data_IF_870475044247
#
_entry.id   IF_870475044247
#
_cell.length_a   1.000
_cell.length_b   1.000
_cell.length_c   1.000
_cell.angle_alpha   90.00
_cell.angle_beta   90.00
_cell.angle_gamma   90.00
#
_symmetry.space_group_name_H-M   'P 1'
#
loop_
_entity.id
_entity.type
_entity.pdbx_description
1 polymer ?
#
# COMPACT_ATOMS: atom_id res chain seq x y z
N UNK A 1 -9.06 13.10 -9.52
CA UNK A 1 -8.51 12.11 -8.47
C UNK A 1 -9.06 10.69 -8.98
N UNK A 2 -7.94 10.51 -10.22
CA UNK A 2 -7.51 9.50 -10.78
C UNK A 2 -6.35 8.97 -10.97
N UNK A 3 -5.52 10.12 -10.12
CA UNK A 3 -3.92 9.42 -10.41
C UNK A 3 -3.65 8.79 -9.19
N UNK A 4 -4.27 8.59 -8.45
CA UNK A 4 -4.04 8.04 -7.03
C UNK A 4 -4.36 6.65 -6.42
N UNK A 5 -4.37 5.94 -7.83
CA UNK A 5 -4.95 4.67 -8.15
C UNK A 5 -4.01 3.48 -8.46
N UNK A 6 -3.12 2.71 -7.91
CA UNK A 6 -2.60 1.79 -8.39
C UNK A 6 -2.88 1.18 -9.82
N UNK A 7 -1.96 0.27 -10.53
CA UNK A 7 -2.13 -0.03 -11.85
C UNK A 7 -2.52 -1.83 -10.81
N UNK A 8 -2.06 -2.35 -10.10
CA UNK A 8 -1.79 -3.25 -9.18
C UNK A 8 -2.01 -3.00 -7.68
N UNK A 9 -2.83 -3.73 -7.18
CA UNK A 9 -2.96 -3.33 -5.73
C UNK A 9 -1.62 -3.97 -4.75
N UNK A 10 -1.24 -3.34 -3.87
CA UNK A 10 -0.25 -4.08 -3.06
C UNK A 10 -1.03 -4.69 -1.62
N UNK A 11 -0.43 -6.03 -1.91
CA UNK A 11 -1.29 -7.08 -0.65
C UNK A 11 -0.05 -7.03 0.53
N UNK A 12 -0.91 -6.51 1.67
CA UNK A 12 -0.05 -6.57 3.19
C UNK A 12 -0.60 -7.04 3.49
N UNK A 13 0.12 -8.13 4.74
CA UNK A 13 -0.79 -8.58 5.65
C UNK A 13 -0.58 -8.07 7.33
N UNK A 14 -1.88 -7.08 7.16
CA UNK A 14 -2.03 -6.57 8.61
C UNK A 14 -1.42 -7.29 9.89
N UNK A 15 -1.35 -6.63 11.04
CA UNK A 15 -1.04 -7.72 12.58
C UNK A 15 -2.37 -8.58 12.68
N UNK A 16 -2.91 -8.98 12.07
CA UNK A 16 -4.12 -9.79 12.54
C UNK A 16 -4.41 -10.91 11.82
N UNK A 17 -3.10 -10.93 10.60
CA UNK A 17 -2.93 -12.16 9.84
C UNK A 17 -3.63 -11.86 8.59
N UNK A 18 -4.55 -10.43 8.48
CA UNK A 18 -5.70 -10.31 7.20
C UNK A 18 -4.87 -9.64 6.12
N UNK A 19 -5.21 -10.23 4.72
CA UNK A 19 -4.39 -9.44 3.72
C UNK A 19 -5.39 -8.30 3.24
N UNK A 20 -4.85 -7.78 3.42
CA UNK A 20 -5.21 -6.14 2.90
C UNK A 20 -4.53 -5.45 1.31
N UNK A 21 -5.59 -5.82 0.41
CA UNK A 21 -5.22 -5.17 -1.29
C UNK A 21 -5.15 -3.44 -0.64
N UNK A 22 -4.28 -2.90 -0.74
CA UNK A 22 -3.85 -1.24 -0.81
C UNK A 22 -4.15 -1.33 -2.48
N UNK A 23 -5.05 -0.74 -2.73
CA UNK A 23 -5.57 -0.47 -4.09
C UNK A 23 -4.93 1.35 -4.27
N UNK A 24 -4.68 2.07 -3.95
CA UNK A 24 -4.60 3.25 -3.93
C UNK A 24 -3.77 3.99 -3.02
N UNK A 25 -2.80 5.48 -3.51
CA UNK A 25 -1.96 5.87 -2.33
C UNK A 25 -2.63 6.59 -1.10
N UNK A 26 -3.89 7.06 -1.16
CA UNK A 26 -4.66 7.30 0.06
C UNK A 26 -4.36 6.52 1.26
N UNK A 27 -5.03 4.73 0.28
CA UNK A 27 -4.95 3.79 1.62
C UNK A 27 -3.48 3.44 2.20
N UNK A 28 -2.65 3.24 1.01
CA UNK A 28 -0.83 3.23 1.75
C UNK A 28 -0.76 4.78 2.25
N UNK A 29 -1.22 5.93 2.28
CA UNK A 29 -1.02 6.66 3.47
C UNK A 29 -1.78 6.61 4.84
N UNK A 30 -2.71 6.20 4.69
CA UNK A 30 -3.16 5.55 5.96
C UNK A 30 -3.07 4.53 6.27
N UNK A 31 -2.20 3.52 5.78
CA UNK A 31 -1.99 2.49 6.48
C UNK A 31 -0.59 2.91 7.30
N UNK A 32 -0.03 3.64 6.07
CA UNK A 32 1.38 4.50 6.64
C UNK A 32 1.49 5.34 8.56
N UNK A 33 0.05 6.06 8.08
CA UNK A 33 -0.09 6.61 9.29
C UNK A 33 -0.71 5.99 10.51
N UNK A 34 -1.32 4.87 10.51
CA UNK A 34 -1.80 3.83 11.84
C UNK A 34 -0.65 2.80 11.93
N UNK A 35 0.37 2.91 11.17
CA UNK A 35 1.69 2.07 11.71
C UNK A 35 2.25 2.68 12.71
N UNK A 36 2.00 1.65 14.23
CA UNK A 36 3.21 2.25 15.46
C UNK A 36 3.78 2.76 15.13
N UNK A 37 4.55 3.84 16.09
CA UNK A 37 5.70 4.48 16.23
C UNK A 37 6.51 3.55 16.50
N UNK A 38 6.45 2.79 17.64
CA UNK A 38 7.34 2.05 18.23
C UNK A 38 8.08 1.06 17.15
N UNK A 39 7.78 0.74 15.59
CA UNK A 39 8.04 0.26 14.42
C UNK A 39 8.52 1.25 13.11
N UNK A 40 8.14 2.50 13.14
CA UNK A 40 8.64 3.32 12.53
C UNK A 40 10.28 2.85 11.98
N UNK A 41 10.43 2.65 10.89
CA UNK A 41 11.75 2.77 10.79
C UNK A 41 11.98 4.03 9.22
N UNK A 42 13.47 4.79 9.59
CA UNK A 42 13.40 5.27 8.46
C UNK A 42 12.99 5.53 6.81
N UNK A 43 12.71 3.87 6.55
CA UNK A 43 11.68 3.79 5.46
C UNK A 43 10.67 3.79 5.38
N UNK A 44 9.85 3.80 6.57
CA UNK A 44 8.57 4.69 6.81
C UNK A 44 8.54 5.80 6.64
N UNK A 45 8.90 6.57 6.96
CA UNK A 45 9.25 8.33 6.49
C UNK A 45 9.46 8.22 5.09
N UNK A 46 10.08 7.47 4.36
CA UNK A 46 10.37 7.71 2.72
C UNK A 46 9.05 7.05 1.96
N UNK A 47 8.57 6.26 2.57
CA UNK A 47 7.50 5.59 2.01
C UNK A 47 6.03 6.81 2.08
N UNK A 48 6.28 7.10 3.31
CA UNK A 48 5.32 8.45 3.64
C UNK A 48 5.16 9.60 2.66
N UNK A 49 6.72 10.40 2.26
CA UNK A 49 6.64 10.76 1.77
C UNK A 49 6.56 10.83 0.28
N UNK A 50 6.58 9.86 -0.51
CA UNK A 50 6.38 9.09 -1.63
C UNK A 50 5.22 9.19 -1.70
N UNK A 51 4.08 8.90 -0.94
CA UNK A 51 2.50 8.70 -0.97
C UNK A 51 2.00 10.49 -1.10
N UNK A 52 2.74 11.09 -0.03
CA UNK A 52 2.43 12.38 0.22
C UNK A 52 2.80 13.37 -1.41
N UNK A 53 4.07 12.53 -1.75
CA UNK A 53 4.15 13.78 -3.75
C UNK A 53 3.10 12.98 -4.54
N UNK A 54 2.61 11.86 -4.61
CA UNK A 54 1.99 11.05 -5.16
C UNK A 54 0.46 12.03 -4.76
N UNK A 55 -0.12 11.74 -4.34
CA UNK A 55 -1.64 12.97 -3.97
C UNK A 55 -1.29 14.25 -4.17
N UNK A 56 0.06 14.73 -4.41
CA UNK A 56 0.59 16.45 -5.06
C UNK A 56 0.61 16.32 -6.47
N UNK A 57 0.67 14.78 -7.56
CA UNK A 57 0.71 14.59 -8.65
C UNK A 57 2.42 15.24 -9.07
N UNK A 58 3.09 15.06 -7.48
CA UNK A 58 4.47 15.77 -7.99
C UNK A 58 5.38 14.16 -8.53
N UNK A 59 4.70 13.08 -8.08
CA UNK A 59 5.59 11.74 -8.25
C UNK A 59 4.36 10.91 -9.13
N UNK A 60 4.40 9.91 -10.09
CA UNK A 60 3.52 8.99 -10.09
C UNK A 60 3.00 7.81 -9.02
N UNK A 61 1.95 7.37 -9.21
CA UNK A 61 1.32 6.31 -8.05
C UNK A 61 2.05 5.28 -8.26
N UNK A 62 2.24 4.54 -9.33
CA UNK A 62 3.52 3.46 -9.67
C UNK A 62 4.67 3.52 -8.55
N UNK A 63 5.02 4.79 -8.69
CA UNK A 63 5.99 5.12 -8.08
C UNK A 63 6.28 5.13 -6.44
N UNK A 64 5.11 5.73 -6.33
CA UNK A 64 4.62 5.46 -5.04
C UNK A 64 4.51 4.19 -4.50
N UNK A 65 3.90 3.42 -4.99
CA UNK A 65 3.76 2.26 -4.68
C UNK A 65 4.80 1.12 -4.69
N UNK A 66 5.70 1.24 -5.76
CA UNK A 66 6.91 0.37 -5.52
C UNK A 66 7.74 1.12 -4.32
N UNK A 67 7.89 2.17 -3.94
CA UNK A 67 8.46 2.05 -2.49
C UNK A 67 7.48 2.18 -1.16
N UNK A 68 6.41 2.10 -1.35
CA UNK A 68 5.60 1.50 -0.77
C UNK A 68 6.00 -0.56 -0.11
N UNK A 69 6.05 -1.33 -1.26
CA UNK A 69 6.25 -2.52 -1.34
C UNK A 69 7.38 -2.57 -1.27
N UNK A 70 8.19 -2.23 -1.32
CA UNK A 70 9.81 -2.30 -0.59
C UNK A 70 9.76 -1.90 0.72
N UNK A 71 9.05 -0.76 0.95
CA UNK A 71 8.83 -0.50 2.82
C UNK A 71 8.18 -2.03 3.33
N UNK A 72 7.07 -2.37 2.38
CA UNK A 72 6.47 -3.57 3.19
C UNK A 72 7.24 -5.17 3.02
N UNK A 73 8.30 -4.76 2.25
CA UNK A 73 9.41 -6.20 2.16
C UNK A 73 9.80 -6.19 3.18
N UNK A 74 10.29 -4.95 3.35
CA UNK A 74 11.25 -5.33 4.77
C UNK A 74 10.75 -5.16 6.28
N UNK A 75 9.67 -4.96 6.34
CA UNK A 75 8.66 -4.70 7.38
C UNK A 75 8.58 -6.61 7.51
N UNK A 76 8.47 -7.48 6.58
CA UNK A 76 8.16 -8.66 6.68
C UNK A 76 6.39 -8.71 6.20
N UNK A 77 6.23 -7.76 6.01
CA UNK A 77 4.10 -7.72 5.98
C UNK A 77 4.17 -7.80 4.62
N UNK A 78 5.13 -7.60 3.56
CA UNK A 78 4.74 -8.20 2.16
C UNK A 78 4.28 -9.41 2.10
N UNK A 79 3.02 -9.62 1.40
CA UNK A 79 2.58 -11.27 1.15
C UNK A 79 2.99 -11.13 0.05
N UNK A 80 4.41 -12.50 0.31
CA UNK A 80 4.85 -13.42 -0.83
C UNK A 80 3.59 -13.89 -1.91
N UNK A 81 4.04 -13.37 -3.01
CA UNK A 81 3.51 -14.04 -4.21
C UNK A 81 2.11 -14.26 -4.21
N UNK A 82 0.82 -13.04 -4.15
CA UNK A 82 -0.31 -13.76 -4.23
C UNK A 82 -1.12 -13.96 -4.92
N UNK A 83 -0.17 -13.84 -6.50
CA UNK A 83 -1.01 -13.82 -8.03
C UNK A 83 -2.30 -14.66 -7.78
N UNK A 84 -2.65 -15.97 -7.29
CA UNK A 84 -4.44 -16.04 -7.23
C UNK A 84 -5.19 -15.14 -6.41
N UNK A 85 -4.77 -14.68 -4.93
CA UNK A 85 -5.91 -13.62 -4.89
C UNK A 85 -5.86 -12.12 -5.39
N UNK A 86 -4.82 -11.40 -6.13
CA UNK A 86 -4.64 -10.73 -7.32
C UNK A 86 -5.95 -11.19 -8.71
N UNK A 87 -5.95 -12.67 -8.03
CA UNK A 87 -6.81 -12.82 -9.88
C UNK A 87 -8.85 -12.71 -8.61
N UNK A 88 -9.02 -13.20 -7.38
CA UNK A 88 -9.80 -12.60 -7.20
C UNK A 88 -10.22 -11.09 -6.06
N UNK A 89 -9.14 -10.13 -5.94
CA UNK A 89 -9.99 -8.99 -5.54
C UNK A 89 -10.77 -8.22 -7.19
N UNK A 90 -10.05 -9.25 -8.62
CA UNK A 90 -11.03 -8.50 -9.68
C UNK A 90 -12.22 -8.98 -9.53
N UNK A 91 -12.40 -9.68 -8.56
CA UNK A 91 -14.07 -10.97 -8.57
C UNK A 91 -14.89 -10.45 -6.86
N UNK A 92 -14.13 -9.24 -6.15
CA UNK A 92 -14.44 -9.20 -5.13
C UNK A 92 -14.06 -8.02 -4.15
N UNK A 93 -15.37 -6.95 -5.14
CA UNK A 93 -15.38 -5.67 -4.28
C UNK A 93 -16.62 -6.53 -3.76
N UNK A 94 -16.53 -6.56 -2.33
CA UNK A 94 -17.57 -6.27 -1.29
C UNK A 94 -17.24 -5.03 -0.23
N UNK A 95 -17.78 -4.26 -0.70
CA UNK A 95 -18.36 -2.55 0.18
C UNK A 95 -17.01 -1.77 0.27
N UNK A 96 -16.80 -0.66 0.64
CA UNK A 96 -18.09 0.30 1.12
C UNK A 96 -17.45 1.42 0.24
N UNK A 97 -18.69 2.51 -0.17
CA UNK A 97 -19.76 2.96 0.35
C UNK A 97 -19.62 4.00 1.42
#
# INVERSE_FOLDING_TARGET
MKNDLFERPVIILTGLGHPTAVSSVMEAYMFLADWPTSKRDPAHGFAMKACLAALRDEVEAETARGLFASWAERENILAPDLSPFIRSWRVGSPGAA
#
